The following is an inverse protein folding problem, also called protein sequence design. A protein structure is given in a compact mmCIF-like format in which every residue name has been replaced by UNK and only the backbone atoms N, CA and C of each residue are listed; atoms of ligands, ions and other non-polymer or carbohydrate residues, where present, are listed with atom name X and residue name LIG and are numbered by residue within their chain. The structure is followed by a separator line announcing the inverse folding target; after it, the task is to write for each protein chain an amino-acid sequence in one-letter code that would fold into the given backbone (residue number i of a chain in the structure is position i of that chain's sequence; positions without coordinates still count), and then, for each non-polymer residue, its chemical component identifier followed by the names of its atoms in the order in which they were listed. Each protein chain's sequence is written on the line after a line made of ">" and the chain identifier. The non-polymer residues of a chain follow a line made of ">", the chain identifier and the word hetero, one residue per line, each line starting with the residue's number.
data_IF_186460885527
#
_entry.id   IF_186460885527
#
_cell.length_a   1.000
_cell.length_b   1.000
_cell.length_c   1.000
_cell.angle_alpha   90.00
_cell.angle_beta   90.00
_cell.angle_gamma   90.00
#
_symmetry.space_group_name_H-M   'P 1'
#
loop_
_entity.id
_entity.type
_entity.pdbx_description
1 polymer ?
#
# COMPACT_ATOMS: atom_id res chain seq x y z
N UNK A 1 -22.77 -17.11 -2.33
CA UNK A 1 -21.41 -15.57 -3.33
C UNK A 1 -21.53 -15.65 -5.04
N UNK A 2 -22.18 -14.52 -4.83
CA UNK A 2 -22.18 -13.82 -6.34
C UNK A 2 -20.86 -13.90 -7.07
N UNK A 3 -20.29 -14.73 -7.84
CA UNK A 3 -19.20 -14.99 -8.94
C UNK A 3 -18.85 -13.59 -9.82
N UNK A 4 -19.81 -12.88 -10.01
CA UNK A 4 -19.57 -11.82 -11.08
C UNK A 4 -18.49 -10.51 -10.56
N UNK A 5 -19.11 -10.48 -9.19
CA UNK A 5 -17.91 -9.16 -8.38
C UNK A 5 -16.83 -9.96 -9.01
N UNK A 6 -16.21 -11.21 -8.34
CA UNK A 6 -14.80 -11.49 -8.61
C UNK A 6 -14.08 -11.54 -9.93
N UNK A 7 -15.30 -12.30 -11.11
CA UNK A 7 -14.85 -12.30 -12.28
C UNK A 7 -14.31 -10.64 -12.74
N UNK A 8 -15.11 -10.00 -12.61
CA UNK A 8 -14.29 -8.29 -12.23
C UNK A 8 -13.66 -8.00 -11.84
N UNK A 9 -13.23 -8.21 -10.36
CA UNK A 9 -12.10 -7.98 -9.97
C UNK A 9 -10.71 -8.29 -10.27
N UNK A 10 -10.83 -10.12 -11.04
CA UNK A 10 -9.36 -10.30 -11.66
C UNK A 10 -8.90 -9.22 -12.71
N UNK A 11 -9.46 -9.28 -13.78
CA UNK A 11 -8.86 -8.05 -14.62
C UNK A 11 -8.47 -7.06 -14.04
N UNK A 12 -9.40 -6.67 -13.16
CA UNK A 12 -9.15 -4.51 -12.87
C UNK A 12 -8.31 -4.93 -11.81
N UNK A 13 -8.15 -5.37 -10.88
CA UNK A 13 -6.80 -6.05 -10.54
C UNK A 13 -5.34 -6.19 -10.55
N UNK A 14 -5.15 -6.63 -11.97
CA UNK A 14 -4.24 -7.12 -12.78
C UNK A 14 -4.14 -5.14 -13.25
N UNK A 15 -4.75 -5.04 -14.03
CA UNK A 15 -4.43 -3.92 -14.73
C UNK A 15 -4.56 -2.72 -13.75
N UNK A 16 -4.68 -2.85 -12.23
CA UNK A 16 -4.20 -2.03 -11.07
C UNK A 16 -3.04 -2.46 -10.81
N UNK A 17 -2.50 -3.37 -10.51
CA UNK A 17 -1.29 -4.24 -10.64
C UNK A 17 -0.16 -3.73 -11.22
N UNK A 18 -0.61 -3.58 -12.54
CA UNK A 18 0.43 -2.91 -13.47
C UNK A 18 0.82 -1.48 -13.32
N UNK A 19 -0.19 -0.93 -12.97
CA UNK A 19 -0.02 0.35 -12.82
C UNK A 19 0.62 0.40 -11.48
N UNK A 20 0.24 -0.14 -9.94
CA UNK A 20 0.78 -0.07 -9.10
C UNK A 20 2.21 -0.02 -9.32
N UNK A 21 2.67 -1.33 -10.23
CA UNK A 21 4.34 -1.42 -10.83
C UNK A 21 4.88 -0.17 -11.43
N UNK A 22 4.51 0.56 -12.23
CA UNK A 22 4.75 1.57 -12.53
C UNK A 22 5.08 2.79 -11.52
N UNK A 23 4.10 2.78 -10.81
CA UNK A 23 4.20 4.19 -9.64
C UNK A 23 5.38 3.63 -8.84
N UNK A 24 5.59 2.33 -8.52
CA UNK A 24 6.69 1.74 -8.05
C UNK A 24 7.93 2.47 -8.56
N UNK A 25 8.18 1.71 -10.06
CA UNK A 25 9.12 2.07 -10.47
C UNK A 25 9.64 3.46 -11.02
N UNK A 26 8.61 4.51 -10.84
CA UNK A 26 9.20 5.88 -11.73
C UNK A 26 8.70 6.97 -10.54
N UNK A 27 8.09 6.45 -9.20
CA UNK A 27 7.94 7.55 -8.48
C UNK A 27 9.35 8.14 -7.82
N UNK A 28 9.73 6.93 -6.89
CA UNK A 28 11.42 7.17 -6.36
C UNK A 28 12.46 8.06 -7.42
N UNK A 29 12.62 7.66 -8.24
CA UNK A 29 13.11 7.94 -9.53
C UNK A 29 13.04 9.14 -10.21
N UNK A 30 11.56 9.93 -9.90
CA UNK A 30 11.05 11.42 -10.59
C UNK A 30 10.59 11.26 -11.92
N UNK A 31 10.96 9.51 -12.70
CA UNK A 31 10.58 9.73 -13.72
C UNK A 31 9.28 9.61 -14.01
N UNK A 32 8.81 10.27 -15.10
CA UNK A 32 7.33 11.24 -15.44
C UNK A 32 6.52 9.55 -15.66
N UNK A 33 5.02 9.69 -15.19
CA UNK A 33 4.37 8.50 -15.44
C UNK A 33 3.93 8.69 -16.73
N UNK A 34 3.77 9.52 -17.62
CA UNK A 34 3.73 8.89 -19.23
C UNK A 34 4.76 9.10 -20.02
N UNK A 35 5.85 8.18 -19.37
CA UNK A 35 7.06 8.20 -20.26
C UNK A 35 6.86 6.33 -20.75
N UNK A 36 6.96 6.38 -21.69
CA UNK A 36 6.74 4.86 -22.48
C UNK A 36 7.49 3.71 -21.56
N UNK A 37 7.34 3.02 -21.48
CA UNK A 37 7.86 1.69 -20.90
C UNK A 37 9.28 0.66 -21.43
N UNK A 38 10.35 0.91 -21.18
CA UNK A 38 11.40 0.61 -22.03
C UNK A 38 12.41 -0.60 -20.96
N UNK A 39 13.25 -1.75 -21.56
CA UNK A 39 13.76 -2.54 -20.71
C UNK A 39 15.18 -1.57 -20.43
N UNK A 40 15.24 -1.90 -18.98
CA UNK A 40 16.62 -0.77 -18.81
C UNK A 40 18.18 -1.37 -19.26
N UNK A 41 17.93 -3.00 -19.78
CA UNK A 41 19.33 -2.87 -20.03
C UNK A 41 19.58 -2.87 -21.50
N UNK A 42 18.47 -2.63 -22.52
CA UNK A 42 18.87 -2.04 -24.03
C UNK A 42 17.96 -1.11 -24.19
N UNK A 43 17.36 -0.91 -23.46
CA UNK A 43 16.17 0.58 -23.79
C UNK A 43 14.87 0.68 -25.01
N UNK A 44 15.04 -0.62 -25.23
CA UNK A 44 13.94 -1.37 -26.14
C UNK A 44 12.68 -0.90 -25.98
N UNK A 45 11.56 -0.07 -26.63
CA UNK A 45 10.11 0.08 -26.28
C UNK A 45 9.74 -1.37 -26.10
N UNK A 46 8.82 -1.23 -24.80
CA UNK A 46 8.07 -2.22 -24.68
C UNK A 46 6.71 -2.21 -24.99
N UNK A 47 6.51 -3.61 -26.03
CA UNK A 47 5.20 -3.54 -26.31
C UNK A 47 3.71 -3.86 -25.54
N UNK A 48 2.40 -3.45 -26.35
CA UNK A 48 1.33 -3.84 -25.42
C UNK A 48 1.23 -5.56 -25.21
N UNK A 49 2.03 -6.46 -25.93
CA UNK A 49 1.87 -7.74 -25.27
C UNK A 49 2.92 -7.90 -24.74
N UNK A 50 4.01 -6.61 -23.99
CA UNK A 50 4.83 -7.12 -22.96
C UNK A 50 4.58 -6.47 -21.49
N UNK A 51 3.37 -5.79 -21.69
CA UNK A 51 2.57 -5.01 -20.32
C UNK A 51 1.59 -5.39 -20.04
N UNK A 52 1.17 -6.96 -20.50
CA UNK A 52 -0.21 -7.46 -19.92
C UNK A 52 0.50 -8.16 -18.29
N UNK A 53 -0.37 -7.91 -17.44
CA UNK A 53 0.33 -8.14 -16.31
C UNK A 53 0.34 -9.83 -15.77
N UNK A 54 1.08 -10.23 -15.21
CA UNK A 54 1.61 -11.18 -14.89
C UNK A 54 1.92 -12.74 -15.83
N UNK A 55 0.68 -12.49 -17.32
CA UNK A 55 0.76 -13.39 -18.48
C UNK A 55 2.26 -12.79 -19.48
N UNK A 56 2.16 -11.62 -19.45
CA UNK A 56 3.71 -11.94 -20.27
C UNK A 56 4.97 -11.83 -19.56
N UNK A 57 5.07 -11.86 -18.61
CA UNK A 57 5.99 -12.37 -17.34
C UNK A 57 6.61 -14.39 -17.45
N UNK A 58 5.49 -14.61 -17.80
CA UNK A 58 5.48 -16.00 -17.82
C UNK A 58 5.52 -16.44 -19.18
N UNK A 59 4.54 -15.75 -20.15
CA UNK A 59 5.44 -16.12 -21.21
C UNK A 59 6.86 -15.70 -22.13
N UNK A 60 7.42 -14.89 -21.30
CA UNK A 60 8.83 -14.67 -21.53
C UNK A 60 9.65 -15.18 -20.50
N UNK A 61 9.24 -16.33 -19.81
CA UNK A 61 9.80 -16.76 -18.91
C UNK A 61 10.85 -15.49 -18.26
N UNK A 62 9.96 -14.39 -17.38
CA UNK A 62 11.13 -13.57 -16.90
C UNK A 62 12.10 -13.21 -17.34
N UNK A 63 11.95 -13.01 -18.64
CA UNK A 63 13.22 -12.63 -19.59
C UNK A 63 12.62 -11.24 -20.50
N UNK A 64 13.36 -10.55 -20.75
CA UNK A 64 13.19 -9.24 -22.27
C UNK A 64 13.53 -9.89 -23.35
N UNK A 65 12.25 -9.94 -24.35
CA UNK A 65 12.59 -10.62 -25.98
C UNK A 65 13.44 -10.13 -26.78
N UNK A 66 13.94 -9.03 -26.56
CA UNK A 66 14.96 -8.90 -27.13
C UNK A 66 16.78 -8.70 -26.76
N UNK A 67 16.56 -8.59 -25.57
CA UNK A 67 18.10 -8.81 -24.95
C UNK A 67 18.28 -10.32 -23.85
N UNK A 68 17.29 -10.99 -23.56
CA UNK A 68 17.21 -11.60 -22.62
C UNK A 68 17.35 -11.57 -20.90
N UNK A 69 17.67 -10.46 -20.90
CA UNK A 69 18.27 -9.66 -19.69
C UNK A 69 17.29 -10.21 -18.58
N UNK A 70 16.80 -10.49 -17.42
CA UNK A 70 16.13 -11.07 -16.47
C UNK A 70 15.43 -10.00 -16.05
N UNK A 71 13.86 -10.75 -15.67
CA UNK A 71 13.28 -8.85 -15.10
C UNK A 71 12.27 -9.55 -14.11
N UNK A 72 12.57 -9.01 -12.86
CA UNK A 72 12.86 -9.10 -11.62
C UNK A 72 11.39 -9.67 -11.50
N UNK A 73 10.97 -10.95 -10.58
CA UNK A 73 10.02 -11.28 -9.75
C UNK A 73 9.16 -10.76 -9.37
N UNK A 74 9.23 -9.17 -8.78
CA UNK A 74 8.62 -8.23 -7.99
C UNK A 74 7.45 -8.04 -9.25
N UNK A 75 7.68 -7.29 -10.09
CA UNK A 75 6.41 -7.34 -11.38
C UNK A 75 5.25 -8.14 -10.80
N UNK A 76 5.70 -9.33 -11.09
CA UNK A 76 4.18 -10.57 -10.91
C UNK A 76 3.70 -10.85 -9.35
N UNK A 77 4.92 -10.12 -8.64
CA UNK A 77 4.54 -10.49 -7.23
C UNK A 77 3.62 -9.51 -6.87
N UNK A 78 3.57 -8.15 -7.36
CA UNK A 78 2.60 -6.80 -7.01
C UNK A 78 1.62 -6.90 -7.83
N UNK A 79 1.25 -7.44 -8.71
CA UNK A 79 0.44 -7.53 -9.87
C UNK A 79 -0.23 -8.57 -9.05
N UNK A 80 -0.02 -9.55 -8.58
CA UNK A 80 -0.92 -10.80 -7.63
C UNK A 80 -1.52 -10.24 -6.50
N UNK A 81 -0.55 -9.69 -6.03
CA UNK A 81 -1.35 -9.30 -4.42
C UNK A 81 -2.34 -8.36 -4.72
N UNK A 82 -1.81 -7.61 -5.16
CA UNK A 82 -2.88 -6.26 -5.82
C UNK A 82 -3.79 -6.71 -6.13
N UNK A 83 -4.43 -7.78 -7.12
CA UNK A 83 -5.48 -8.87 -7.57
C UNK A 83 -5.99 -9.46 -6.56
N UNK A 84 -5.27 -9.96 -5.18
CA UNK A 84 -5.62 -10.45 -4.44
C UNK A 84 -6.36 -9.55 -3.56
N UNK A 85 -6.11 -8.78 -3.29
CA UNK A 85 -6.48 -7.73 -2.46
C UNK A 85 -7.98 -7.09 -3.25
N UNK A 86 -7.94 -6.85 -4.63
CA UNK A 86 -8.87 -6.42 -5.10
C UNK A 86 -10.37 -7.50 -5.22
N UNK A 87 -9.88 -9.15 -5.54
CA UNK A 87 -10.87 -10.07 -4.99
C UNK A 87 -11.42 -10.20 -3.74
N UNK A 88 -10.77 -9.64 -3.02
CA UNK A 88 -10.85 -9.46 -1.23
C UNK A 88 -12.26 -8.45 -1.49
N UNK A 89 -11.60 -7.63 -1.78
CA UNK A 89 -13.10 -6.07 -1.70
C UNK A 89 -14.35 -6.58 -2.24
N UNK A 90 -14.17 -7.06 -3.73
CA UNK A 90 -15.40 -7.50 -4.43
C UNK A 90 -15.75 -8.69 -3.15
N UNK A 91 -15.49 -9.76 -2.97
CA UNK A 91 -15.97 -10.35 -1.92
C UNK A 91 -16.82 -9.56 -0.50
N UNK A 92 -16.12 -9.23 -0.11
CA UNK A 92 -16.74 -8.11 1.22
C UNK A 92 -18.23 -6.65 0.53
N UNK A 93 -17.45 -6.26 -0.31
CA UNK A 93 -18.22 -5.01 -0.83
C UNK A 93 -19.26 -5.37 -1.79
N UNK A 94 -19.36 -6.69 -2.79
CA UNK A 94 -19.95 -6.77 -4.38
C UNK A 94 -19.54 -5.64 -5.26
N UNK A 95 -20.60 -5.72 -5.87
CA UNK A 95 -20.24 -4.31 -6.80
C UNK A 95 -21.41 -3.15 -6.21
N UNK A 96 -20.63 -2.87 -5.11
CA UNK A 96 -21.34 -1.54 -4.94
C UNK A 96 -20.07 -0.33 -4.92
N UNK A 97 -20.90 1.18 -5.08
CA UNK A 97 -20.13 2.35 -5.17
C UNK A 97 -18.86 2.22 -3.99
N UNK A 98 -19.49 1.61 -2.56
CA UNK A 98 -18.28 1.13 -1.54
C UNK A 98 -17.36 0.72 -1.41
N UNK A 99 -17.43 -0.30 -2.38
CA UNK A 99 -15.73 -0.69 -2.75
C UNK A 99 -14.74 -0.08 -3.47
N UNK A 100 -14.80 1.58 -3.85
CA UNK A 100 -14.09 1.99 -4.13
C UNK A 100 -13.02 2.60 -3.50
N UNK A 101 -13.90 2.95 -2.59
CA UNK A 101 -12.30 3.93 -1.38
C UNK A 101 -11.16 2.59 -1.00
N UNK A 102 -11.70 1.61 -0.85
CA UNK A 102 -10.70 0.36 -0.46
C UNK A 102 -9.86 -0.05 -1.70
N UNK A 103 -10.55 0.10 -2.99
CA UNK A 103 -9.79 -0.03 -4.04
C UNK A 103 -8.50 0.63 -4.36
N UNK A 104 -8.96 2.09 -4.58
CA UNK A 104 -7.88 2.78 -4.25
C UNK A 104 -7.05 3.21 -3.29
N UNK A 105 -7.26 2.56 -1.83
CA UNK A 105 -6.30 2.48 -1.00
C UNK A 105 -5.75 0.69 -1.50
N UNK A 106 -5.65 -0.15 -1.91
CA UNK A 106 -5.10 -1.25 -2.31
C UNK A 106 -4.12 -0.85 -2.99
N UNK A 107 -4.45 0.04 -3.85
CA UNK A 107 -3.14 0.32 -4.90
C UNK A 107 -2.37 1.33 -4.58
N UNK A 108 -2.63 2.24 -3.61
CA UNK A 108 -1.41 3.28 -2.59
C UNK A 108 -0.92 2.27 -2.00
N UNK A 109 -1.49 1.19 -1.21
CA UNK A 109 -0.77 0.72 0.13
C UNK A 109 0.04 -0.11 -0.43
N UNK A 110 -0.37 -0.87 -1.48
CA UNK A 110 1.04 -1.94 -2.50
C UNK A 110 1.90 -1.44 -2.96
N UNK A 111 1.51 -0.21 -3.44
CA UNK A 111 3.03 0.78 -4.32
C UNK A 111 3.85 1.33 -2.87
N UNK A 112 3.04 1.94 -1.89
CA UNK A 112 3.99 2.88 -0.91
C UNK A 112 4.49 1.43 0.09
N UNK A 113 4.44 0.61 0.44
CA UNK A 113 4.79 -0.76 1.02
C UNK A 113 5.76 -1.21 0.33
N UNK A 114 5.77 -1.83 -1.20
CA UNK A 114 6.89 -1.91 -1.67
C UNK A 114 8.17 -0.90 -2.25
N UNK A 115 7.62 0.52 -1.99
CA UNK A 115 8.76 1.45 -2.07
C UNK A 115 9.29 1.50 -0.74
N UNK A 116 8.62 1.23 0.34
CA UNK A 116 8.90 1.22 1.61
C UNK A 116 10.23 0.30 1.90
N UNK A 117 9.76 -1.18 1.62
CA UNK A 117 10.69 -2.25 1.48
C UNK A 117 11.81 -1.89 0.68
N UNK A 118 11.86 -1.21 -0.47
CA UNK A 118 12.96 -1.06 -1.21
C UNK A 118 13.90 -0.10 -0.73
N UNK A 119 13.32 1.20 -0.50
CA UNK A 119 14.35 2.48 -0.42
C UNK A 119 14.25 3.10 0.64
N UNK A 120 13.30 2.48 1.95
CA UNK A 120 12.84 3.00 3.24
C UNK A 120 12.22 4.49 3.29
N UNK A 121 11.36 4.63 2.64
CA UNK A 121 11.18 5.66 2.44
C UNK A 121 9.90 5.86 1.77
N UNK A 122 8.78 7.00 2.16
CA UNK A 122 7.59 6.93 1.70
C UNK A 122 7.08 8.72 1.01
N UNK A 123 7.40 8.57 -0.60
CA UNK A 123 7.35 9.65 -1.60
C UNK A 123 6.02 10.38 -1.38
N UNK A 124 6.15 11.70 -0.49
CA UNK A 124 5.47 12.66 -0.82
C UNK A 124 4.49 12.55 -2.03
N UNK A 125 4.78 12.04 -3.24
CA UNK A 125 3.93 12.29 -4.39
C UNK A 125 3.00 11.18 -5.21
N UNK A 126 3.55 10.22 -3.81
CA UNK A 126 2.20 8.72 -4.03
C UNK A 126 1.47 8.97 -2.78
N UNK A 127 1.48 9.72 -1.68
CA UNK A 127 0.96 9.78 0.17
C UNK A 127 0.27 10.88 -0.22
N UNK A 128 0.20 12.25 -0.88
CA UNK A 128 -0.31 13.40 -0.68
C UNK A 128 -1.65 13.28 -2.42
N UNK A 129 -1.22 12.77 -3.37
CA UNK A 129 -2.17 12.95 -4.30
C UNK A 129 -3.27 11.15 -4.08
N UNK A 130 -2.76 10.27 -2.94
CA UNK A 130 -3.41 9.01 -2.73
C UNK A 130 -4.77 9.40 -1.84
N UNK A 131 -3.77 10.55 -0.62
CA UNK A 131 -5.10 11.05 -0.06
C UNK A 131 -6.26 11.71 -0.86
N UNK A 132 -5.57 12.69 -1.62
CA UNK A 132 -6.52 13.97 -2.07
C UNK A 132 -7.67 12.69 -3.13
N UNK A 133 -6.88 11.81 -3.99
CA UNK A 133 -8.05 11.23 -5.00
C UNK A 133 -8.82 10.05 -3.81
N UNK A 134 -8.48 10.36 -2.83
CA UNK A 134 -9.35 8.98 -1.63
C UNK A 134 -10.42 10.21 -1.50
N UNK A 135 -9.99 11.40 -1.46
CA UNK A 135 -11.06 12.11 -0.51
C UNK A 135 -11.82 12.82 -1.32
N UNK A 136 -11.60 12.78 -2.65
CA UNK A 136 -12.83 13.12 -3.94
C UNK A 136 -13.73 11.86 -4.20
N UNK A 137 -13.14 10.76 -4.31
CA UNK A 137 -14.19 9.76 -4.20
C UNK A 137 -14.66 9.53 -3.29
N UNK A 138 -14.49 9.74 -2.06
CA UNK A 138 -15.48 9.44 -0.65
C UNK A 138 -16.26 10.70 -0.93
N UNK A 139 -15.96 12.22 -1.18
CA UNK A 139 -16.92 13.11 -1.13
C UNK A 139 -17.70 12.75 -2.17
N UNK A 140 -17.54 12.63 -3.45
CA UNK A 140 -18.35 11.98 -4.62
C UNK A 140 -19.38 10.86 -4.08
N UNK A 141 -19.35 9.82 -3.24
CA UNK A 141 -19.99 8.71 -3.20
C UNK A 141 -20.82 8.93 -1.49
N UNK A 142 -20.31 10.30 -0.75
CA UNK A 142 -21.21 10.39 0.23
C UNK A 142 -22.24 11.20 0.00
N UNK A 143 -22.29 12.48 -1.31
CA UNK A 143 -22.96 12.96 -1.64
C UNK A 143 -24.00 11.99 -2.89
N UNK A 144 -23.97 11.45 -3.61
CA UNK A 144 -24.61 10.18 -4.13
C UNK A 144 -25.13 9.34 -3.27
N UNK A 145 -25.02 8.26 -2.09
CA UNK A 145 -25.54 7.81 -1.32
C UNK A 145 -26.42 8.81 0.19
N UNK A 146 -26.49 10.33 0.21
CA UNK A 146 -27.03 11.11 0.71
C UNK A 146 -26.65 11.41 1.84
N UNK A 147 -25.15 10.93 1.76
CA UNK A 147 -24.68 10.31 3.69
C UNK A 147 -23.71 11.62 3.89
N UNK A 148 -23.69 13.05 3.63
CA UNK A 148 -22.83 13.54 3.94
C UNK A 148 -21.50 13.40 4.99
N UNK A 149 -22.56 13.54 6.35
CA UNK A 149 -21.90 13.01 7.37
C UNK A 149 -20.78 12.13 8.39
N UNK A 150 -20.64 11.31 6.94
CA UNK A 150 -19.65 10.55 7.12
C UNK A 150 -18.09 11.35 6.91
N UNK A 151 -18.26 11.92 6.13
CA UNK A 151 -16.92 13.03 5.78
C UNK A 151 -16.35 13.62 6.71
N UNK A 152 -16.79 13.93 7.87
CA UNK A 152 -16.54 14.76 8.58
C UNK A 152 -15.85 13.44 10.10
N UNK A 153 -16.34 12.07 9.78
CA UNK A 153 -15.67 11.06 10.44
C UNK A 153 -14.39 10.26 9.68
N UNK A 154 -14.72 11.05 8.24
CA UNK A 154 -13.57 10.32 7.54
C UNK A 154 -12.18 11.16 8.16
N UNK A 155 -12.52 12.64 8.03
CA UNK A 155 -11.50 13.78 8.33
C UNK A 155 -10.99 13.39 9.67
N UNK A 156 -11.90 12.94 10.29
CA UNK A 156 -11.85 13.11 11.84
C UNK A 156 -11.00 11.36 12.59
N UNK A 157 -10.46 10.19 11.19
CA UNK A 157 -9.61 9.26 11.43
C UNK A 157 -8.42 9.83 10.88
N UNK A 158 -8.60 10.33 9.79
CA UNK A 158 -7.44 10.83 9.20
C UNK A 158 -6.82 11.72 10.30
N UNK A 159 -7.28 12.72 10.73
CA UNK A 159 -6.46 13.55 11.80
C UNK A 159 -6.15 13.08 12.87
N UNK A 160 -6.86 12.17 13.55
CA UNK A 160 -6.47 11.33 15.11
C UNK A 160 -5.57 10.15 14.65
N UNK A 161 -5.25 9.45 13.69
CA UNK A 161 -4.38 8.65 13.28
C UNK A 161 -2.94 9.91 13.53
N UNK A 162 -2.83 10.59 12.18
CA UNK A 162 -1.81 11.22 12.22
C UNK A 162 -1.45 12.25 13.39
N UNK A 163 -2.51 12.77 14.19
CA UNK A 163 -2.16 13.32 15.41
C UNK A 163 -1.60 12.35 16.77
N UNK A 164 -1.63 10.92 16.70
CA UNK A 164 -1.53 9.79 17.62
C UNK A 164 -0.16 9.48 16.79
N UNK A 165 0.13 9.33 15.84
CA UNK A 165 1.60 8.87 15.28
C UNK A 165 2.71 10.21 15.37
N UNK A 166 2.09 11.36 15.20
CA UNK A 166 2.72 12.70 15.10
C UNK A 166 3.43 12.40 16.38
N UNK A 167 2.31 12.21 17.35
CA UNK A 167 2.87 12.63 19.22
C UNK A 167 4.04 11.36 19.42
N UNK A 168 3.90 10.46 18.83
CA UNK A 168 4.90 9.07 19.18
C UNK A 168 6.07 9.66 18.06
N UNK A 169 6.25 10.33 17.28
CA UNK A 169 7.11 11.16 17.04
C UNK A 169 8.09 12.20 17.25
N UNK A 170 7.51 12.66 18.13
CA UNK A 170 7.89 13.87 18.71
C UNK A 170 8.27 13.41 20.23
N UNK A 171 7.55 12.35 20.61
CA UNK A 171 8.35 11.44 21.72
C UNK A 171 9.96 11.27 20.97
N UNK A 172 9.66 10.30 20.24
CA UNK A 172 11.11 9.53 19.17
C UNK A 172 11.31 9.70 18.03
N UNK A 173 11.12 10.89 17.89
CA UNK A 173 12.22 10.74 16.25
C UNK A 173 12.61 9.79 15.40
N UNK A 174 13.82 9.59 16.22
CA UNK A 174 14.80 7.77 15.95
C UNK A 174 14.40 6.72 15.51
N UNK A 175 12.91 6.49 16.42
CA UNK A 175 12.23 5.34 16.19
C UNK A 175 10.89 5.07 15.11
N UNK A 176 10.60 6.68 15.58
CA UNK A 176 9.47 6.98 13.79
C UNK A 176 9.84 7.58 13.07
N UNK A 177 9.88 7.37 11.55
CA UNK A 177 9.85 7.54 10.65
C UNK A 177 8.52 8.76 10.43
N UNK A 178 9.12 10.20 9.77
CA UNK A 178 8.18 10.58 9.52
C UNK A 178 7.44 10.61 8.18
N UNK A 179 7.64 9.50 7.43
CA UNK A 179 6.88 8.80 6.62
C UNK A 179 5.95 8.35 7.02
N UNK A 180 5.89 7.92 7.89
CA UNK A 180 3.98 7.05 8.55
C UNK A 180 4.10 7.85 9.25
N UNK A 181 3.62 8.97 9.94
CA UNK A 181 3.07 10.04 10.12
C UNK A 181 2.68 10.45 8.75
N UNK A 182 3.04 10.60 7.78
CA UNK A 182 2.56 11.04 6.86
C UNK A 182 1.14 10.17 6.16
N UNK A 183 1.70 8.83 6.26
CA UNK A 183 0.99 7.37 5.72
C UNK A 183 -0.18 7.61 6.33
N UNK A 184 -0.05 8.05 8.20
CA UNK A 184 -1.19 7.17 9.06
C UNK A 184 -2.63 8.73 8.54
N UNK A 185 -2.29 10.04 7.78
CA UNK A 185 -3.46 10.57 6.78
C UNK A 185 -4.28 9.69 5.87
N UNK A 186 -3.88 9.00 5.05
CA UNK A 186 -3.90 8.00 4.44
C UNK A 186 -5.08 6.74 5.19
N UNK A 187 -4.45 6.57 5.87
CA UNK A 187 -4.78 4.92 6.94
C UNK A 187 -5.74 5.45 7.30
N UNK A 188 -6.22 6.95 8.57
CA UNK A 188 -7.12 7.26 8.86
C UNK A 188 -8.06 7.62 8.34
N UNK A 189 -7.96 8.37 6.93
CA UNK A 189 -9.31 8.81 6.41
C UNK A 189 -9.83 7.40 5.86
N UNK A 190 -9.66 6.57 5.62
CA UNK A 190 -10.29 4.80 5.07
C UNK A 190 -10.98 4.44 6.34
N UNK A 191 -9.97 4.65 7.48
CA UNK A 191 -10.84 3.92 9.14
C UNK A 191 -12.07 4.70 9.51
N UNK A 192 -11.66 6.24 9.51
CA UNK A 192 -12.95 6.66 9.79
C UNK A 192 -13.85 7.04 8.91
N UNK A 193 -13.49 6.78 7.16
CA UNK A 193 -14.60 6.17 5.99
C UNK A 193 -15.97 5.37 6.50
N UNK A 194 -15.02 3.98 6.65
CA UNK A 194 -15.22 2.40 7.20
C UNK A 194 -16.39 2.77 8.18
N UNK A 195 -15.82 3.37 9.55
CA UNK A 195 -16.77 3.70 10.45
C UNK A 195 -17.81 4.88 10.52
N UNK A 196 -17.66 5.79 9.29
CA UNK A 196 -18.55 6.46 9.42
C UNK A 196 -20.19 5.89 8.46
N UNK A 197 -19.17 4.88 7.13
CA UNK A 197 -20.67 4.02 6.49
C UNK A 197 -20.76 2.98 7.27
N UNK A 198 -20.55 2.42 7.75
CA UNK A 198 -20.93 1.04 8.44
C UNK A 198 -21.56 1.02 10.05
N UNK A 199 -21.45 2.06 10.50
CA UNK A 199 -21.70 2.27 12.34
C UNK A 199 -21.95 3.60 12.34
N UNK A 200 -22.57 4.09 13.74
CA UNK A 200 -23.30 5.37 13.92
C UNK A 200 -22.27 6.04 15.35
N UNK A 201 -22.33 6.87 15.16
CA UNK A 201 -21.88 7.68 16.09
C UNK A 201 -19.94 7.85 16.12
N UNK A 202 -19.69 8.23 16.69
CA UNK A 202 -18.02 8.36 16.89
C UNK A 202 -16.65 7.33 17.50
N UNK A 203 -17.62 7.00 18.52
CA UNK A 203 -16.90 5.77 19.03
C UNK A 203 -15.86 4.78 17.87
N UNK A 204 -16.83 4.52 16.87
CA UNK A 204 -16.02 3.54 15.87
C UNK A 204 -14.75 4.16 15.21
N UNK A 205 -14.91 5.37 14.97
CA UNK A 205 -13.58 5.84 14.76
C UNK A 205 -12.46 5.62 15.71
N UNK A 206 -12.49 6.17 16.62
CA UNK A 206 -11.71 5.95 17.75
C UNK A 206 -11.36 4.65 18.30
N UNK A 207 -12.17 3.86 18.16
CA UNK A 207 -11.75 2.05 17.82
C UNK A 207 -10.74 1.66 17.15
N UNK A 208 -11.79 1.93 15.67
CA UNK A 208 -11.07 1.20 14.79
C UNK A 208 -9.15 2.17 14.18
N UNK A 209 -8.76 3.64 14.56
CA UNK A 209 -8.08 4.12 14.24
C UNK A 209 -6.67 3.55 15.51
N UNK A 210 -7.52 2.87 16.97
CA UNK A 210 -6.63 2.32 18.03
C UNK A 210 -6.18 1.04 17.71
N UNK A 211 -7.23 0.53 16.99
CA UNK A 211 -6.96 -1.03 16.49
C UNK A 211 -5.64 -1.34 15.68
N UNK A 212 -6.55 -0.41 14.78
CA UNK A 212 -5.19 -0.50 13.69
C UNK A 212 -3.52 -0.12 13.85
N UNK A 213 -3.24 0.93 14.63
CA UNK A 213 -2.44 1.23 15.42
C UNK A 213 -1.67 -0.06 16.18
N UNK A 214 -2.47 -0.44 16.86
CA UNK A 214 -2.32 -1.74 17.94
C UNK A 214 -1.49 -2.94 16.93
N UNK A 215 -2.49 -3.21 16.30
CA UNK A 215 -2.29 -4.75 15.29
C UNK A 215 -1.07 -4.17 14.51
N UNK A 216 -0.66 -2.77 13.67
CA UNK A 216 0.19 -2.66 12.82
C UNK A 216 1.14 -2.71 13.84
N UNK A 217 1.05 -1.97 15.27
CA UNK A 217 2.70 -2.64 16.17
C UNK A 217 2.92 -3.71 16.49
N UNK A 218 1.89 -4.82 16.79
CA UNK A 218 2.31 -6.32 16.94
C UNK A 218 2.80 -6.74 15.81
N UNK A 219 2.16 -6.13 14.28
CA UNK A 219 2.62 -7.07 13.31
C UNK A 219 4.08 -6.80 13.03
N UNK A 220 4.15 -5.36 13.34
CA UNK A 220 5.33 -5.01 13.31
C UNK A 220 6.78 -5.28 14.01
N UNK A 221 6.50 -5.50 15.00
CA UNK A 221 7.18 -6.59 16.14
C UNK A 221 7.71 -7.62 15.84
N UNK A 222 6.51 -8.63 15.44
CA UNK A 222 6.63 -10.01 15.17
C UNK A 222 7.58 -10.10 13.56
N UNK A 223 7.10 -9.45 12.29
CA UNK A 223 7.86 -9.22 11.39
C UNK A 223 9.56 -9.05 11.42
N UNK A 224 9.48 -7.76 12.34
CA UNK A 224 10.89 -7.52 12.86
C UNK A 224 11.32 -8.35 13.37
N UNK A 225 11.33 -9.15 14.35
CA UNK A 225 11.73 -10.22 15.04
C UNK A 225 11.68 -11.40 14.46
N UNK A 226 11.41 -11.86 13.65
CA UNK A 226 11.33 -12.85 12.60
C UNK A 226 12.60 -12.35 11.44
N UNK A 227 12.63 -11.07 11.37
CA UNK A 227 13.74 -10.47 9.80
C UNK A 227 15.03 -10.99 10.81
N UNK A 228 15.31 -10.38 12.56
CA UNK A 228 16.40 -10.06 13.08
C UNK A 228 16.60 -11.94 13.41
N UNK A 229 16.00 -12.55 13.65
CA UNK A 229 16.11 -13.79 13.70
C UNK A 229 16.71 -14.35 12.55
N UNK A 230 16.34 -14.62 11.50
CA UNK A 230 16.44 -15.22 9.90
C UNK A 230 18.16 -14.55 9.73
N UNK A 231 18.32 -13.46 10.02
CA UNK A 231 19.67 -12.44 9.43
C UNK A 231 21.09 -12.95 10.62
N UNK A 232 19.79 -13.13 12.10
CA UNK A 232 20.90 -14.28 12.56
C UNK A 232 21.82 -15.56 12.22
N UNK A 233 21.03 -16.16 11.42
CA UNK A 233 21.12 -17.45 10.97
C UNK A 233 22.01 -17.22 9.70
N UNK A 234 22.60 -16.28 9.39
CA UNK A 234 23.33 -16.57 8.09
C UNK A 234 22.45 -15.82 6.68
N UNK A 235 21.31 -15.56 6.75
CA UNK A 235 21.09 -15.66 5.22
C UNK A 235 20.04 -14.71 5.40
N UNK A 236 20.95 -13.65 4.57
CA UNK A 236 20.80 -12.45 3.93
C UNK A 236 19.57 -12.55 2.85
N UNK A 237 18.52 -12.58 3.53
CA UNK A 237 17.34 -12.15 2.62
C UNK A 237 16.72 -11.43 2.21
N UNK A 238 17.32 -9.97 2.49
CA UNK A 238 17.14 -8.80 1.76
C UNK A 238 18.71 -8.78 1.28
N UNK A 239 18.52 -8.33 0.32
CA UNK A 239 19.70 -7.36 -0.18
C UNK A 239 20.20 -6.23 0.87
N UNK A 240 20.69 -5.70 0.93
CA UNK A 240 21.46 -4.42 1.20
C UNK A 240 21.39 -3.70 0.32
N UNK A 241 20.20 -3.14 -0.14
CA UNK A 241 20.15 -1.93 -1.41
C UNK A 241 21.02 -0.79 -1.14
N UNK A 242 22.45 -0.37 -0.47
CA UNK A 242 23.05 0.36 0.68
C UNK A 242 24.55 -0.13 0.23
N UNK A 243 24.75 -1.58 0.01
CA UNK A 243 26.23 -2.06 0.31
C UNK A 243 27.23 -1.53 -0.16
N UNK A 244 26.61 -1.03 -1.76
CA UNK A 244 27.94 -0.96 -2.75
C UNK A 244 28.11 0.40 -2.53
N UNK A 245 27.61 1.29 -1.95
CA UNK A 245 27.95 2.54 -1.86
C UNK A 245 28.52 2.95 -0.62
N UNK A 246 30.42 3.45 -0.86
CA UNK A 246 31.18 3.93 -0.10
C UNK A 246 30.83 5.36 0.50
N UNK A 247 29.71 4.77 1.72
CA UNK A 247 29.49 5.62 2.47
C UNK A 247 30.00 5.39 3.92
N UNK A 248 30.34 6.59 5.20
CA UNK A 248 30.45 5.43 6.72
C UNK A 248 29.81 5.27 6.82
N UNK A 249 30.26 4.32 7.75
CA UNK A 249 29.12 2.87 8.04
C UNK A 249 28.05 3.50 9.23
N UNK A 250 26.59 3.76 8.36
CA UNK A 250 25.30 4.00 8.90
C UNK A 250 25.31 2.53 9.54
N UNK A 251 26.08 2.03 10.72
CA UNK A 251 25.91 1.33 11.58
C UNK A 251 23.98 1.67 12.52
N UNK A 252 23.68 2.31 12.21
CA UNK A 252 22.20 2.68 12.54
C UNK A 252 21.42 2.40 11.77
N UNK A 253 21.24 2.09 9.98
CA UNK A 253 20.41 1.62 9.54
C UNK A 253 19.89 -0.01 9.70
N UNK A 254 21.43 -0.72 10.00
CA UNK A 254 21.47 -2.17 9.96
C UNK A 254 20.18 -2.86 10.56
N UNK A 255 19.58 -1.80 11.45
CA UNK A 255 18.60 -2.46 12.32
C UNK A 255 16.91 -1.69 11.91
N UNK A 256 16.84 -0.81 10.96
CA UNK A 256 15.81 -0.44 10.27
C UNK A 256 14.91 -1.10 10.07
N UNK A 257 13.34 -1.14 10.52
CA UNK A 257 12.55 -1.99 9.38
C UNK A 257 11.70 -1.17 9.19
N UNK A 258 10.99 -1.38 7.42
CA UNK A 258 9.81 -0.69 7.35
C UNK A 258 8.80 -0.99 8.31
N UNK A 259 8.07 0.51 8.71
CA UNK A 259 6.88 0.16 9.73
C UNK A 259 5.55 -0.08 9.05
N UNK A 260 5.77 0.72 7.63
CA UNK A 260 4.48 1.31 7.07
C UNK A 260 4.25 0.09 6.16
N UNK A 261 4.97 -0.92 5.74
CA UNK A 261 3.52 -1.86 5.26
C UNK A 261 2.87 -2.86 6.40
N UNK A 262 3.34 -3.14 7.84
CA UNK A 262 2.51 -3.17 8.78
C UNK A 262 1.42 -2.56 9.41
N UNK A 263 1.66 -1.36 9.37
CA UNK A 263 0.30 -0.14 9.52
C UNK A 263 -0.67 -0.53 8.17
N UNK A 264 -0.22 -0.53 7.27
CA UNK A 264 -1.11 -1.01 6.15
C UNK A 264 -1.66 -2.18 6.06
N UNK A 265 -0.95 -3.30 6.28
CA UNK A 265 -1.73 -4.29 6.47
C UNK A 265 -2.75 -4.58 7.57
N UNK A 266 -2.73 -3.83 8.99
CA UNK A 266 -3.46 -3.62 9.63
C UNK A 266 -4.41 -2.65 9.51
N UNK A 267 -4.90 -1.59 8.87
CA UNK A 267 -5.59 -1.03 8.38
C UNK A 267 -6.44 -1.98 7.32
N UNK A 268 -5.88 -2.11 6.15
CA UNK A 268 -6.86 -2.82 5.30
C UNK A 268 -7.17 -4.01 5.86
N UNK A 269 -7.04 -5.01 6.94
CA UNK A 269 -7.57 -5.81 7.57
C UNK A 269 -8.86 -5.36 8.11
N UNK A 270 -9.15 -4.06 8.70
CA UNK A 270 -9.51 -3.53 9.48
C UNK A 270 -10.94 -2.98 8.81
N UNK A 271 -10.22 -2.12 7.34
CA UNK A 271 -11.31 -1.83 6.33
C UNK A 271 -12.17 -2.73 6.10
N UNK A 272 -11.30 -3.78 5.88
CA UNK A 272 -12.57 -5.22 5.19
C UNK A 272 -12.99 -6.12 6.40
N UNK A 273 -12.59 -6.04 7.48
CA UNK A 273 -13.25 -6.81 8.92
C UNK A 273 -13.48 -5.93 9.84
N UNK A 274 -14.40 -4.42 9.74
CA UNK A 274 -14.23 -3.39 11.08
C UNK A 274 -15.11 -4.21 12.14
N UNK A 275 -15.62 -5.61 12.13
CA UNK A 275 -16.45 -6.18 13.02
C UNK A 275 -15.59 -6.90 14.32
N UNK A 276 -14.61 -6.95 13.38
CA UNK A 276 -13.13 -7.87 14.23
C UNK A 276 -13.43 -7.03 15.82
N UNK A 277 -12.86 -5.90 15.76
CA UNK A 277 -12.87 -4.84 17.19
C UNK A 277 -14.08 -3.77 17.38
N UNK A 278 -15.63 -4.10 16.74
CA UNK A 278 -16.46 -3.24 17.08
C UNK A 278 -17.29 -4.06 17.93
N UNK A 279 -17.63 -5.28 16.99
CA UNK A 279 -18.54 -6.30 17.38
C UNK A 279 -19.18 -6.31 19.02
#
# INVERSE_FOLDING_TARGET
>A
MDVIPVLIAIPCGLLAGGFASVLIARIPDRVPLTMASRCPACECRLGLGDIVPVVSWVLVRGRCRHCASPIPAAYPIVELVTTSLFVLVAVEYGIDWLALPPLVLVVALVALSTIDIEVYRLPNRLVFPAVAVSAVVMSAIAVAIDRPEVLPRAAAGAAGYFLLLFAAHLVSPRGLGFGDVKLSLLLGLHLGWTAGVTYRGWAPVVRLVFHALLIGCVIGVVVGLLVAVLRRGGRDLVPDPLADVETPPARLLHNSFPFGPALAAATMLLVLYPDLVIG
#
